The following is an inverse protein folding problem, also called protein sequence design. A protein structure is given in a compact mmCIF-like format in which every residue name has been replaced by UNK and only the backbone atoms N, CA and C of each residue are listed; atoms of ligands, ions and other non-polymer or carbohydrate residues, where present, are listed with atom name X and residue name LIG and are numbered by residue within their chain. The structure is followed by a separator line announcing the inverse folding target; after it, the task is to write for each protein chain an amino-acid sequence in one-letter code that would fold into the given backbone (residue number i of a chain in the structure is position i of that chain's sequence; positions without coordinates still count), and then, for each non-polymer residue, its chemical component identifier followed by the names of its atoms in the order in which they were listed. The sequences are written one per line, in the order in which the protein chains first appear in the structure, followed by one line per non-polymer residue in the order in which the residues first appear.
data_IF_348364769375
#
_entry.id   IF_348364769375
#
_cell.length_a   1.000
_cell.length_b   1.000
_cell.length_c   1.000
_cell.angle_alpha   90.00
_cell.angle_beta   90.00
_cell.angle_gamma   90.00
#
_symmetry.space_group_name_H-M   'P 1'
#
loop_
_entity.id
_entity.type
_entity.pdbx_description
1 polymer ?
#
# COMPACT_ATOMS: atom_id res chain seq x y z
N UNK A 1 -7.26 8.62 2.63
CA UNK A 1 -6.07 8.36 1.88
C UNK A 1 -5.51 6.80 1.86
N UNK A 2 -4.81 6.13 0.58
CA UNK A 2 -4.43 4.98 0.53
C UNK A 2 -3.23 4.77 0.70
N UNK A 3 -2.14 4.24 1.49
CA UNK A 3 -0.76 3.88 1.12
C UNK A 3 -0.60 2.79 0.75
N UNK A 4 0.24 2.33 -0.72
CA UNK A 4 0.65 0.79 -0.51
C UNK A 4 1.68 0.60 -0.81
N UNK A 5 2.36 -0.42 -0.65
CA UNK A 5 3.55 -1.00 -0.87
C UNK A 5 4.20 -2.48 -0.72
N UNK A 6 5.53 -3.09 -1.02
CA UNK A 6 6.05 -3.75 -0.92
C UNK A 6 6.66 -4.39 0.26
N UNK A 7 6.69 -5.54 0.67
CA UNK A 7 7.55 -5.64 1.90
C UNK A 7 9.34 -6.01 1.53
N UNK A 8 9.06 -5.97 0.52
CA UNK A 8 10.83 -5.99 -0.09
C UNK A 8 11.23 -4.69 -1.01
N UNK A 9 10.33 -4.29 -0.60
CA UNK A 9 10.78 -2.77 -1.70
C UNK A 9 12.00 -2.04 -0.53
N UNK A 10 12.97 -2.29 -1.20
CA UNK A 10 14.27 -1.51 -1.13
C UNK A 10 14.54 -0.25 -1.07
N UNK A 11 13.49 0.65 -2.18
CA UNK A 11 13.23 1.93 -2.21
C UNK A 11 12.60 2.70 -0.81
N UNK A 12 11.66 1.94 -1.20
CA UNK A 12 10.43 2.56 0.11
C UNK A 12 10.17 0.95 1.07
N UNK A 13 11.12 1.37 2.17
CA UNK A 13 10.67 -0.44 3.32
C UNK A 13 9.66 0.00 3.85
N UNK A 14 9.08 -1.31 4.59
CA UNK A 14 8.01 -0.89 5.28
C UNK A 14 7.85 0.12 6.29
N UNK A 15 9.20 0.49 6.88
CA UNK A 15 9.39 1.47 8.06
C UNK A 15 8.84 3.12 7.58
N UNK A 16 8.95 3.18 6.77
CA UNK A 16 8.80 4.32 5.64
C UNK A 16 7.80 4.95 5.40
N UNK A 17 7.03 3.57 4.79
CA UNK A 17 5.38 3.29 4.94
C UNK A 17 4.62 3.89 6.04
N UNK A 18 5.23 3.15 7.01
CA UNK A 18 4.61 3.19 7.93
C UNK A 18 4.78 4.45 8.77
N UNK A 19 6.04 4.92 8.51
CA UNK A 19 6.00 6.84 9.01
C UNK A 19 5.16 7.41 8.22
N UNK A 20 5.10 7.27 6.59
CA UNK A 20 3.81 8.25 5.96
C UNK A 20 2.63 7.90 6.28
N UNK A 21 2.37 6.62 7.04
CA UNK A 21 0.76 6.56 7.29
C UNK A 21 0.68 7.33 8.85
N UNK A 22 1.68 7.30 9.42
CA UNK A 22 1.70 7.99 11.10
C UNK A 22 1.50 9.17 10.55
N UNK A 23 2.02 10.00 9.52
CA UNK A 23 1.65 11.35 9.46
C UNK A 23 0.23 11.90 8.92
N UNK A 24 -0.31 11.08 8.18
CA UNK A 24 -1.77 11.17 7.97
C UNK A 24 -2.67 10.16 8.73
N UNK A 25 -3.23 10.42 9.54
CA UNK A 25 -3.63 10.09 10.20
C UNK A 25 -5.26 8.72 10.30
N UNK A 26 -5.78 9.37 8.98
CA UNK A 26 -6.93 8.87 8.61
C UNK A 26 -6.29 7.99 7.21
N UNK A 27 -5.24 7.69 6.55
CA UNK A 27 -4.51 6.84 5.77
C UNK A 27 -4.75 5.29 6.26
N UNK A 28 -4.84 4.49 5.86
CA UNK A 28 -4.98 3.03 5.88
C UNK A 28 -3.52 2.62 5.07
N UNK A 29 -3.01 1.32 5.53
CA UNK A 29 -1.62 1.17 4.90
C UNK A 29 -1.95 -0.13 4.68
N UNK A 30 -1.66 -0.42 3.29
CA UNK A 30 -1.16 -1.83 2.79
C UNK A 30 0.36 -2.49 2.46
N UNK A 31 0.71 -2.82 3.27
CA UNK A 31 2.06 -3.76 3.05
C UNK A 31 2.01 -5.00 2.33
N UNK A 32 2.51 -5.49 1.04
CA UNK A 32 2.14 -6.35 0.32
C UNK A 32 3.34 -7.33 0.67
N UNK A 33 2.79 -9.04 1.07
CA UNK A 33 3.87 -9.24 1.14
C UNK A 33 4.39 -10.42 0.05
N UNK A 34 5.65 -10.66 0.05
CA UNK A 34 6.50 -10.73 -0.99
C UNK A 34 6.38 -10.23 -1.87
N UNK A 35 7.01 -8.74 -2.38
CA UNK A 35 6.61 -7.82 -3.14
C UNK A 35 7.51 -6.96 -2.97
N UNK A 36 8.02 -6.58 -4.44
CA UNK A 36 9.44 -5.06 -4.46
C UNK A 36 8.53 -3.73 -4.18
N UNK A 37 9.03 -3.15 -4.84
CA UNK A 37 8.86 -1.54 -5.54
C UNK A 37 7.66 -1.81 -6.41
N UNK A 38 7.87 -2.11 -7.28
CA UNK A 38 6.33 -2.25 -8.34
C UNK A 38 5.37 -2.70 -8.42
N UNK A 39 5.17 -2.59 -7.11
CA UNK A 39 3.55 -3.42 -6.68
C UNK A 39 2.49 -3.37 -7.50
N UNK A 40 2.21 -1.94 -8.13
CA UNK A 40 1.15 -2.17 -9.14
C UNK A 40 1.24 -3.13 -10.07
N UNK A 41 2.71 -3.36 -10.68
CA UNK A 41 3.37 -4.17 -12.06
C UNK A 41 3.21 -5.44 -11.08
N UNK A 42 3.42 -5.81 -10.05
CA UNK A 42 3.80 -7.13 -9.79
C UNK A 42 2.66 -7.96 -8.97
N UNK A 43 1.57 -7.01 -8.60
CA UNK A 43 0.67 -7.40 -7.56
C UNK A 43 -0.95 -6.57 -8.32
N UNK A 44 -0.78 -6.67 -9.81
CA UNK A 44 -2.07 -5.59 -10.37
C UNK A 44 -3.59 -6.33 -9.48
N UNK A 45 -3.76 -7.40 -9.49
CA UNK A 45 -5.01 -7.77 -9.20
C UNK A 45 -5.40 -7.19 -7.86
N UNK A 46 -4.28 -7.39 -6.91
CA UNK A 46 -4.37 -7.16 -5.38
C UNK A 46 -4.67 -5.68 -5.26
N UNK A 47 -3.45 -4.93 -6.09
CA UNK A 47 -3.62 -3.18 -5.59
C UNK A 47 -4.94 -2.76 -6.43
N UNK A 48 -5.48 -3.25 -7.85
CA UNK A 48 -6.29 -3.05 -7.83
C UNK A 48 -8.25 -3.09 -6.90
N UNK A 49 -8.01 -3.90 -6.69
CA UNK A 49 -8.70 -4.37 -5.63
C UNK A 49 -8.68 -3.41 -4.31
N UNK A 50 -7.81 -3.36 -3.91
CA UNK A 50 -7.50 -1.89 -2.62
C UNK A 50 -7.70 -0.80 -3.06
N UNK A 51 -7.44 -0.22 -4.94
CA UNK A 51 -7.51 0.93 -5.30
C UNK A 51 -9.46 0.87 -5.13
N UNK A 52 -10.08 -0.28 -5.78
CA UNK A 52 -11.14 0.04 -6.01
C UNK A 52 -12.19 -0.31 -4.98
N UNK A 53 -12.03 -0.63 -3.39
CA UNK A 53 -12.43 -0.46 -2.09
C UNK A 53 -12.41 0.55 -1.91
N UNK A 54 -10.97 1.69 -2.00
CA UNK A 54 -10.75 2.71 -1.37
C UNK A 54 -12.00 3.48 -2.06
N UNK A 55 -11.42 3.88 -3.91
CA UNK A 55 -12.73 4.33 -4.08
C UNK A 55 -14.07 4.57 -4.02
N UNK A 56 -14.53 3.23 -3.70
CA UNK A 56 -15.87 3.53 -3.16
C UNK A 56 -16.32 3.73 -1.60
N UNK A 57 -15.16 4.05 -0.59
CA UNK A 57 -15.05 4.34 0.47
C UNK A 57 -15.51 3.10 1.38
N UNK A 58 -14.95 1.89 0.94
CA UNK A 58 -15.41 0.69 1.48
C UNK A 58 -14.18 0.65 2.91
N UNK A 59 -13.98 -0.28 3.91
CA UNK A 59 -13.77 -0.63 4.58
C UNK A 59 -12.63 -1.25 4.06
N UNK A 60 -11.21 -1.03 4.12
CA UNK A 60 -10.30 -2.54 3.29
C UNK A 60 -9.58 -3.52 3.90
#
# INVERSE_FOLDING_TARGET
TLVVGGDEDRLFPPALLRETKAMLPDATLAVLSNTGHAAVSERPKTVNRLLSRFLRGESL
#
